data_IF_884640351394
#
_entry.id   IF_884640351394
#
_cell.length_a   1.000
_cell.length_b   1.000
_cell.length_c   1.000
_cell.angle_alpha   90.00
_cell.angle_beta   90.00
_cell.angle_gamma   90.00
#
_symmetry.space_group_name_H-M   'P 1'
#
loop_
_entity.id
_entity.type
_entity.pdbx_description
1 polymer ?
#
# COMPACT_ATOMS: atom_id res chain seq x y z
N UNK A 1 -3.98 -35.66 57.34
CA UNK A 1 -2.56 -36.34 56.59
C UNK A 1 -3.15 -36.09 55.08
N UNK A 2 -2.05 -35.80 54.22
CA UNK A 2 -1.81 -36.18 52.94
C UNK A 2 -2.36 -34.42 52.14
N UNK A 3 -1.39 -33.57 52.85
CA UNK A 3 -0.82 -32.38 51.60
C UNK A 3 -0.98 -32.75 49.94
N UNK A 4 -1.25 -32.00 48.87
CA UNK A 4 -0.83 -33.05 47.67
C UNK A 4 -0.34 -31.19 47.02
N UNK A 5 0.70 -30.86 46.42
CA UNK A 5 1.59 -29.90 46.46
C UNK A 5 1.33 -29.29 45.53
N UNK A 6 1.22 -27.69 45.22
CA UNK A 6 1.47 -26.81 44.04
C UNK A 6 1.88 -27.33 42.19
N UNK A 7 1.28 -27.24 41.76
CA UNK A 7 2.20 -26.65 40.46
C UNK A 7 1.22 -25.77 39.15
N UNK A 8 1.47 -24.91 40.13
CA UNK A 8 0.74 -23.40 39.43
C UNK A 8 1.59 -23.50 37.93
N UNK A 9 1.21 -23.93 36.81
CA UNK A 9 1.96 -23.57 35.46
C UNK A 9 1.28 -22.20 34.61
N UNK A 10 2.05 -21.70 34.97
CA UNK A 10 1.98 -19.79 34.66
C UNK A 10 2.43 -20.31 33.01
N UNK A 11 1.74 -20.58 31.88
CA UNK A 11 2.00 -20.65 30.68
C UNK A 11 2.26 -18.71 30.31
N UNK A 12 3.75 -18.81 30.53
CA UNK A 12 4.16 -17.60 30.10
C UNK A 12 4.09 -17.38 28.34
N UNK A 13 3.03 -17.04 27.69
CA UNK A 13 2.68 -16.48 26.81
C UNK A 13 3.92 -15.38 26.50
N UNK A 14 4.66 -15.94 25.94
CA UNK A 14 5.46 -14.51 24.84
C UNK A 14 4.67 -14.21 23.89
N UNK A 15 3.95 -13.20 24.17
CA UNK A 15 3.71 -12.44 23.14
C UNK A 15 4.99 -11.24 22.83
N UNK A 16 5.28 -11.93 21.23
CA UNK A 16 5.81 -10.94 20.88
C UNK A 16 5.17 -10.29 20.08
N UNK A 17 4.97 -9.55 20.58
CA UNK A 17 4.23 -7.69 20.16
C UNK A 17 5.75 -7.01 19.13
N UNK A 18 5.60 -7.45 17.61
CA UNK A 18 6.24 -6.95 16.72
C UNK A 18 5.20 -5.71 16.42
N UNK A 19 4.42 -5.26 17.50
CA UNK A 19 3.97 -3.89 17.23
C UNK A 19 4.52 -3.10 16.58
N UNK A 20 4.59 -1.96 15.20
CA UNK A 20 5.05 -1.26 15.22
C UNK A 20 4.91 -0.11 15.94
N UNK A 21 5.28 0.55 17.00
CA UNK A 21 5.61 1.58 17.61
C UNK A 21 5.64 2.66 16.58
N UNK A 22 5.15 3.71 16.95
CA UNK A 22 5.26 5.18 16.40
C UNK A 22 6.63 5.76 16.78
N UNK A 23 7.57 5.51 15.54
CA UNK A 23 8.68 5.77 15.75
C UNK A 23 9.21 6.20 13.84
N UNK A 24 8.99 7.49 13.97
CA UNK A 24 9.48 8.49 12.34
C UNK A 24 10.91 7.90 12.72
N UNK A 25 10.91 6.58 11.55
CA UNK A 25 12.38 6.01 11.14
C UNK A 25 13.14 6.72 10.29
N UNK A 26 13.58 7.78 10.83
CA UNK A 26 14.74 8.68 10.21
C UNK A 26 15.84 7.61 9.63
N UNK A 27 15.92 8.18 8.69
CA UNK A 27 16.85 7.40 7.76
C UNK A 27 18.15 7.20 8.41
N UNK A 28 19.08 6.76 7.79
CA UNK A 28 20.49 6.60 8.02
C UNK A 28 21.25 7.68 8.22
N UNK A 29 22.41 7.83 9.84
CA UNK A 29 22.62 9.13 10.04
C UNK A 29 24.15 9.49 9.20
N UNK A 30 24.21 8.77 8.06
CA UNK A 30 25.76 8.90 6.85
C UNK A 30 25.60 9.68 5.96
N UNK A 31 24.54 10.79 5.73
CA UNK A 31 24.84 11.48 4.52
C UNK A 31 24.11 13.34 5.06
N UNK A 32 24.56 13.35 6.05
CA UNK A 32 24.40 14.60 6.94
C UNK A 32 25.39 15.54 6.31
N UNK A 33 25.66 16.59 5.40
CA UNK A 33 26.62 17.38 5.06
C UNK A 33 25.78 18.17 3.71
N UNK A 34 25.39 19.59 3.94
CA UNK A 34 25.26 20.45 3.36
C UNK A 34 23.52 20.33 2.46
N UNK A 35 22.95 20.64 3.03
CA UNK A 35 21.34 21.31 2.11
C UNK A 35 21.27 22.93 2.34
N UNK A 36 21.22 23.93 1.86
CA UNK A 36 20.52 25.04 1.03
C UNK A 36 19.45 24.86 1.00
N UNK A 37 18.21 25.12 1.34
CA UNK A 37 16.38 25.06 0.88
C UNK A 37 16.26 24.58 -0.87
N UNK A 38 16.96 23.26 -0.76
CA UNK A 38 16.56 22.41 -2.28
C UNK A 38 15.11 21.64 -2.17
N UNK A 39 14.02 22.40 -3.14
CA UNK A 39 13.44 21.92 -3.21
C UNK A 39 12.91 20.76 -4.76
N UNK A 40 12.28 19.96 -4.09
CA UNK A 40 12.19 18.95 -5.26
C UNK A 40 10.50 19.01 -5.93
N UNK A 41 10.47 19.03 -7.12
CA UNK A 41 9.37 18.81 -7.53
C UNK A 41 8.99 17.74 -7.94
N UNK A 42 7.64 17.36 -7.09
CA UNK A 42 7.09 15.91 -7.18
C UNK A 42 6.16 16.01 -8.47
N UNK A 43 5.95 16.76 -9.27
CA UNK A 43 4.88 16.77 -9.96
C UNK A 43 3.26 17.10 -9.65
N UNK A 44 2.03 16.34 -10.54
CA UNK A 44 1.02 16.83 -10.38
C UNK A 44 0.26 15.43 -10.20
N UNK A 45 -0.82 15.78 -9.09
CA UNK A 45 -1.41 14.96 -8.34
C UNK A 45 -2.47 14.63 -7.81
N UNK A 46 -3.65 14.24 -7.54
CA UNK A 46 -4.75 14.47 -6.98
C UNK A 46 -5.04 14.24 -5.51
N UNK A 47 -5.14 14.91 -4.00
CA UNK A 47 -5.08 14.44 -2.92
C UNK A 47 -6.41 14.32 -2.56
N UNK A 48 -6.64 12.53 -2.01
CA UNK A 48 -7.23 11.87 -1.65
C UNK A 48 -7.84 12.07 -0.54
N UNK A 49 -7.06 12.34 0.49
CA UNK A 49 -7.15 12.71 1.83
C UNK A 49 -6.81 13.36 2.54
N UNK A 50 -6.86 14.00 3.64
CA UNK A 50 -5.84 14.89 4.58
C UNK A 50 -6.98 15.24 5.92
N UNK A 51 -5.55 14.78 6.85
CA UNK A 51 -6.07 14.64 8.34
C UNK A 51 -5.13 15.19 9.30
N UNK A 52 -5.43 15.80 9.57
CA UNK A 52 -4.68 16.11 11.24
C UNK A 52 -4.19 15.69 12.14
N UNK A 53 -2.93 15.83 12.37
CA UNK A 53 -2.23 15.03 13.72
C UNK A 53 -1.11 15.22 14.04
N UNK A 54 -1.10 15.41 15.47
CA UNK A 54 -0.24 16.45 16.27
C UNK A 54 0.67 17.36 15.72
N UNK A 55 -0.07 18.34 15.16
CA UNK A 55 0.54 19.66 14.78
C UNK A 55 0.95 19.75 13.26
N UNK A 56 0.38 18.30 12.11
CA UNK A 56 0.40 18.59 10.95
C UNK A 56 -0.31 18.11 10.23
N UNK A 57 -0.57 18.12 9.14
CA UNK A 57 -1.19 17.15 8.17
C UNK A 57 -1.35 16.33 7.41
N UNK A 58 -1.13 15.36 7.60
CA UNK A 58 -1.11 13.75 6.80
C UNK A 58 -2.10 14.17 5.23
N UNK A 59 -1.05 13.97 4.80
CA UNK A 59 -1.92 14.01 3.09
C UNK A 59 -1.63 13.05 2.63
N UNK A 60 -2.98 12.41 1.48
CA UNK A 60 -2.44 11.31 0.20
C UNK A 60 -2.98 11.56 -0.83
N UNK A 61 -2.54 10.99 -1.53
CA UNK A 61 -2.53 11.35 -2.92
C UNK A 61 -3.08 9.67 -3.80
N UNK A 62 -3.27 10.10 -4.95
CA UNK A 62 -3.61 9.22 -5.36
C UNK A 62 -2.55 8.20 -6.20
N UNK A 63 -3.10 7.01 -6.23
CA UNK A 63 -1.94 6.00 -6.90
C UNK A 63 -0.49 5.58 -5.86
N UNK A 64 -0.22 6.38 -4.76
CA UNK A 64 1.34 6.40 -4.54
C UNK A 64 0.75 5.84 -2.88
N UNK A 65 0.84 4.63 -2.16
CA UNK A 65 0.57 4.31 -0.78
C UNK A 65 1.16 5.05 0.50
N UNK A 66 2.02 6.35 -0.25
CA UNK A 66 3.07 6.76 0.83
C UNK A 66 2.09 7.92 1.88
N UNK A 67 2.51 8.20 2.94
CA UNK A 67 2.19 9.38 3.44
C UNK A 67 3.04 10.78 3.34
N UNK A 68 2.28 11.68 3.00
CA UNK A 68 2.92 13.03 2.80
C UNK A 68 2.95 13.74 4.39
N UNK A 69 3.29 14.88 4.59
CA UNK A 69 2.84 15.62 5.54
C UNK A 69 3.16 17.46 5.25
N UNK A 70 2.21 18.24 5.63
CA UNK A 70 2.30 19.55 5.57
C UNK A 70 2.47 19.85 7.14
N UNK A 71 3.42 21.10 7.81
CA UNK A 71 3.10 21.50 8.88
C UNK A 71 2.04 22.50 9.07
N UNK A 72 1.31 22.75 10.19
CA UNK A 72 -0.20 23.45 10.58
C UNK A 72 0.60 24.67 11.14
N UNK A 73 1.17 25.59 10.04
CA UNK A 73 1.98 26.87 10.64
C UNK A 73 1.00 28.05 9.56
N UNK A 74 1.48 29.48 9.56
CA UNK A 74 0.85 30.62 8.88
C UNK A 74 1.31 30.56 8.03
N UNK A 75 2.84 30.42 7.42
CA UNK A 75 3.25 30.08 6.21
C UNK A 75 2.31 29.21 5.24
N UNK A 76 2.20 27.83 5.76
CA UNK A 76 1.35 27.09 5.01
C UNK A 76 -0.24 27.06 4.82
N UNK A 77 -0.91 28.52 5.48
CA UNK A 77 -2.22 28.13 5.74
C UNK A 77 -2.70 27.90 4.23
N UNK A 78 -2.41 28.45 3.39
CA UNK A 78 -2.71 28.53 2.00
C UNK A 78 -2.73 27.81 1.17
N UNK A 79 -1.93 26.91 1.40
CA UNK A 79 -1.34 25.41 0.87
C UNK A 79 -1.85 24.69 1.34
N UNK A 80 -2.54 24.40 2.47
CA UNK A 80 -3.23 24.03 3.44
C UNK A 80 -4.98 24.00 2.72
N UNK A 81 -5.41 25.29 2.68
CA UNK A 81 -6.53 25.45 2.19
C UNK A 81 -6.68 24.84 0.53
N UNK A 82 -5.43 25.17 0.17
CA UNK A 82 -5.29 24.68 -1.52
C UNK A 82 -5.85 23.15 -1.94
N UNK A 83 -4.84 22.07 -0.51
CA UNK A 83 -5.19 20.89 -0.56
C UNK A 83 -6.47 20.33 -0.03
N UNK A 84 -6.93 21.60 0.46
CA UNK A 84 -7.97 20.31 1.60
C UNK A 84 -9.20 20.67 0.53
N UNK A 85 -9.43 22.22 -0.53
CA UNK A 85 -10.08 22.33 -1.30
C UNK A 85 -9.78 20.94 -2.31
N UNK A 86 -8.68 20.48 -2.63
CA UNK A 86 -8.53 20.40 -3.94
C UNK A 86 -9.11 18.22 -3.19
N UNK A 87 -8.84 18.68 -2.19
CA UNK A 87 -9.75 16.37 -1.52
C UNK A 87 -11.18 16.83 -1.85
N UNK A 88 -11.61 18.19 -1.67
CA UNK A 88 -13.03 18.14 -1.92
C UNK A 88 -13.54 17.94 -2.87
N UNK A 89 -12.53 18.37 -4.28
CA UNK A 89 -13.41 18.70 -5.47
C UNK A 89 -12.51 17.84 -6.64
N UNK A 90 -12.04 16.85 -5.75
CA UNK A 90 -11.30 15.31 -6.65
C UNK A 90 -10.01 16.44 -7.51
N UNK A 91 -9.60 17.44 -7.24
CA UNK A 91 -8.86 18.34 -8.45
C UNK A 91 -7.45 18.16 -8.40
N UNK A 92 -6.61 17.92 -9.41
CA UNK A 92 -5.23 17.94 -9.23
C UNK A 92 -4.11 19.19 -8.61
N UNK A 93 -3.34 18.79 -8.08
CA UNK A 93 -2.31 20.16 -7.68
C UNK A 93 -1.13 19.66 -8.08
N UNK A 94 -0.41 20.97 -7.97
CA UNK A 94 1.52 20.37 -8.27
C UNK A 94 1.99 20.38 -6.90
N UNK A 95 3.06 19.55 -6.73
CA UNK A 95 3.23 19.15 -5.05
C UNK A 95 4.75 19.61 -5.65
N UNK A 96 5.26 20.45 -4.28
CA UNK A 96 6.66 20.18 -4.11
C UNK A 96 7.14 20.51 -2.55
N UNK A 97 8.10 19.02 -2.91
CA UNK A 97 8.79 18.44 -1.38
C UNK A 97 9.83 19.12 -0.81
N UNK A 98 10.26 19.09 0.11
CA UNK A 98 11.86 19.29 0.92
C UNK A 98 12.65 17.91 0.60
N UNK A 99 13.84 18.07 -0.19
CA UNK A 99 14.35 17.46 -0.76
C UNK A 99 14.72 16.35 0.02
N UNK A 100 14.40 15.07 -0.38
CA UNK A 100 14.69 13.40 0.73
C UNK A 100 13.79 13.48 1.57
N UNK A 101 12.63 13.90 1.45
CA UNK A 101 11.37 13.67 2.55
C UNK A 101 9.92 14.11 2.08
N UNK A 102 9.24 13.70 2.72
CA UNK A 102 7.80 13.66 2.22
C UNK A 102 7.06 14.79 2.57
N UNK A 103 7.94 15.95 3.18
CA UNK A 103 7.08 16.98 3.80
C UNK A 103 6.84 18.25 2.49
N UNK A 104 5.74 18.12 2.36
CA UNK A 104 5.27 19.50 1.79
C UNK A 104 5.72 20.89 1.90
N UNK A 105 5.90 22.37 0.92
CA UNK A 105 6.91 23.05 1.21
C UNK A 105 5.93 23.96 0.39
N UNK A 106 5.29 23.61 -0.85
CA UNK A 106 4.71 24.50 -1.62
C UNK A 106 3.67 23.79 -2.63
N UNK A 107 2.63 24.59 -2.50
CA UNK A 107 1.00 23.82 -3.74
C UNK A 107 1.06 24.64 -4.55
N UNK A 108 1.36 24.12 -5.99
CA UNK A 108 1.12 25.27 -7.12
C UNK A 108 -0.30 24.80 -7.50
N UNK A 109 -1.46 25.63 -8.21
CA UNK A 109 -2.32 25.93 -8.70
C UNK A 109 -2.18 24.48 -10.23
N UNK A 110 -2.75 24.02 -10.68
CA UNK A 110 -3.41 23.15 -11.68
C UNK A 110 -3.47 24.03 -12.99
N UNK A 111 -3.43 23.53 -14.17
CA UNK A 111 -3.73 24.56 -15.16
C UNK A 111 -4.71 23.53 -15.75
N UNK A 112 -5.82 24.02 -17.04
CA UNK A 112 -6.59 23.56 -17.28
C UNK A 112 -6.52 22.71 -18.22
N UNK A 113 -5.57 21.83 -18.48
CA UNK A 113 -4.43 20.85 -18.93
C UNK A 113 -4.56 20.04 -18.16
N UNK A 114 -3.94 19.96 -17.08
CA UNK A 114 -4.29 19.35 -15.94
C UNK A 114 -5.62 18.47 -15.62
N UNK A 115 -6.28 19.62 -15.56
CA UNK A 115 -7.91 19.14 -14.59
C UNK A 115 -8.34 17.80 -15.78
N UNK A 116 -8.43 18.30 -17.61
CA UNK A 116 -8.99 18.01 -18.49
C UNK A 116 -7.88 16.28 -18.36
N UNK A 117 -6.32 16.56 -18.35
CA UNK A 117 -5.87 14.99 -18.38
C UNK A 117 -6.20 14.39 -17.23
N UNK A 118 -6.41 14.78 -15.73
CA UNK A 118 -6.75 14.12 -14.39
C UNK A 118 -8.51 13.47 -14.81
N UNK A 119 -9.18 14.43 -15.45
CA UNK A 119 -10.78 14.07 -15.66
C UNK A 119 -10.53 12.88 -16.56
N UNK A 120 -9.92 12.99 -17.71
CA UNK A 120 -9.73 11.57 -18.29
C UNK A 120 -8.93 10.06 -18.30
N UNK A 121 -8.11 10.10 -17.27
CA UNK A 121 -7.62 9.09 -16.11
C UNK A 121 -8.60 8.72 -15.09
N UNK A 122 -9.19 9.28 -14.05
CA UNK A 122 -10.26 8.91 -13.12
C UNK A 122 -11.58 8.42 -13.65
N UNK A 123 -11.52 8.46 -14.90
CA UNK A 123 -13.11 8.10 -15.61
C UNK A 123 -13.66 6.98 -14.66
N UNK A 124 -14.58 6.65 -14.61
CA UNK A 124 -14.89 5.37 -13.97
C UNK A 124 -15.79 4.55 -15.10
N UNK A 125 -14.54 4.21 -16.67
CA UNK A 125 -15.06 3.37 -17.17
C UNK A 125 -15.12 1.79 -16.81
N UNK A 126 -16.11 1.10 -16.92
CA UNK A 126 -16.76 0.22 -16.99
C UNK A 126 -15.65 -0.88 -17.93
N UNK A 127 -14.43 -0.74 -18.04
CA UNK A 127 -13.82 -1.54 -19.17
C UNK A 127 -14.33 -3.38 -19.30
N UNK A 128 -15.45 -4.26 -20.17
CA UNK A 128 -15.34 -5.19 -20.29
C UNK A 128 -14.34 -6.20 -20.93
N UNK A 129 -13.31 -5.87 -20.19
CA UNK A 129 -12.08 -6.99 -20.92
C UNK A 129 -11.75 -8.02 -19.99
N UNK A 130 -12.24 -8.53 -18.84
CA UNK A 130 -12.95 -9.55 -17.96
C UNK A 130 -13.48 -10.56 -18.92
N UNK A 131 -14.36 -10.51 -20.11
CA UNK A 131 -15.33 -11.44 -20.09
C UNK A 131 -14.87 -12.92 -20.63
N UNK A 132 -13.81 -13.28 -20.84
CA UNK A 132 -13.06 -14.56 -21.08
C UNK A 132 -12.72 -15.35 -19.91
N UNK A 133 -12.53 -14.85 -18.51
CA UNK A 133 -11.60 -15.42 -17.70
C UNK A 133 -12.71 -15.83 -16.04
N UNK A 134 -12.56 -16.98 -15.89
CA UNK A 134 -13.07 -17.83 -14.77
C UNK A 134 -12.76 -16.57 -13.36
N UNK A 135 -13.81 -16.21 -12.84
CA UNK A 135 -14.06 -15.58 -11.42
C UNK A 135 -13.52 -16.59 -10.49
N UNK A 136 -13.98 -17.95 -10.86
CA UNK A 136 -13.97 -18.97 -9.46
C UNK A 136 -12.74 -20.16 -9.61
N UNK A 137 -11.53 -20.06 -8.72
CA UNK A 137 -10.82 -21.06 -9.41
C UNK A 137 -11.58 -22.29 -8.47
N UNK A 138 -11.47 -23.62 -8.94
CA UNK A 138 -11.61 -24.61 -9.01
C UNK A 138 -11.40 -25.65 -8.04
N UNK A 139 -10.59 -25.25 -7.41
CA UNK A 139 -9.70 -26.14 -5.95
C UNK A 139 -8.95 -25.33 -4.98
N UNK A 140 -8.68 -25.87 -4.04
CA UNK A 140 -7.54 -25.22 -3.07
C UNK A 140 -6.34 -25.47 -3.96
N UNK A 141 -5.73 -26.50 -4.43
CA UNK A 141 -4.50 -27.21 -5.29
C UNK A 141 -4.29 -26.03 -6.27
N UNK A 142 -5.32 -25.69 -7.46
CA UNK A 142 -5.07 -24.93 -7.82
C UNK A 142 -4.54 -23.13 -7.62
N UNK A 143 -5.42 -23.18 -6.68
CA UNK A 143 -5.02 -21.51 -6.16
C UNK A 143 -3.61 -21.77 -5.50
N UNK A 144 -2.99 -22.87 -4.70
CA UNK A 144 -1.63 -22.99 -4.01
C UNK A 144 -0.88 -23.12 -5.24
N UNK A 145 -1.06 -23.45 -6.63
CA UNK A 145 -0.37 -23.38 -7.72
C UNK A 145 -0.16 -22.32 -8.38
N UNK A 146 -1.46 -21.63 -8.27
CA UNK A 146 -1.08 -19.88 -8.62
C UNK A 146 -0.58 -18.74 -7.85
N UNK A 147 -0.46 -19.15 -6.67
CA UNK A 147 0.18 -18.38 -5.30
C UNK A 147 1.75 -19.07 -5.64
N UNK A 148 2.11 -20.07 -6.16
CA UNK A 148 3.72 -20.44 -6.07
C UNK A 148 4.26 -19.85 -7.49
N UNK A 149 3.44 -19.37 -8.47
CA UNK A 149 3.12 -18.76 -9.45
C UNK A 149 3.99 -17.99 -9.30
N UNK A 150 3.18 -17.07 -9.00
CA UNK A 150 3.13 -15.93 -8.46
C UNK A 150 4.65 -15.28 -7.39
N UNK A 151 4.79 -16.40 -6.20
CA UNK A 151 5.69 -15.90 -5.42
C UNK A 151 7.45 -16.09 -6.33
N UNK A 152 7.07 -17.21 -7.35
CA UNK A 152 7.95 -17.66 -8.68
C UNK A 152 8.38 -15.92 -9.34
N UNK A 153 7.71 -15.21 -9.48
CA UNK A 153 8.23 -13.83 -10.18
C UNK A 153 8.40 -12.85 -9.35
N UNK A 154 8.70 -13.23 -7.62
CA UNK A 154 9.64 -12.22 -6.95
C UNK A 154 10.85 -11.90 -7.31
N UNK A 155 11.26 -10.73 -7.32
CA UNK A 155 12.52 -9.61 -7.40
C UNK A 155 13.68 -10.78 -6.37
N UNK A 156 14.79 -10.20 -6.89
CA UNK A 156 15.54 -11.58 -6.61
C UNK A 156 15.47 -12.94 -5.68
N UNK A 157 14.89 -13.59 -6.99
CA UNK A 157 14.70 -14.95 -7.08
C UNK A 157 15.46 -15.25 -8.35
N UNK A 158 16.25 -16.56 -8.72
CA UNK A 158 16.37 -16.94 -9.91
C UNK A 158 15.29 -17.16 -10.95
N UNK A 159 13.75 -17.73 -10.64
CA UNK A 159 12.99 -18.19 -11.37
C UNK A 159 11.92 -16.73 -11.77
N UNK A 160 12.37 -15.42 -11.33
CA UNK A 160 11.83 -14.63 -11.82
C UNK A 160 11.80 -13.94 -13.47
N UNK A 161 11.17 -13.53 -14.26
CA UNK A 161 10.78 -12.60 -15.59
C UNK A 161 10.96 -11.17 -15.27
N UNK A 162 11.34 -10.66 -16.20
CA UNK A 162 11.47 -9.12 -16.20
C UNK A 162 9.89 -8.71 -16.93
N UNK A 163 9.28 -7.57 -15.93
CA UNK A 163 9.57 -7.12 -15.15
C UNK A 163 8.97 -7.78 -13.61
N UNK A 164 10.03 -7.98 -12.65
CA UNK A 164 9.62 -8.97 -11.50
C UNK A 164 8.52 -7.84 -10.44
N UNK A 165 8.52 -9.33 -9.85
CA UNK A 165 7.16 -8.57 -8.96
C UNK A 165 8.15 -8.38 -7.38
N UNK A 166 7.87 -6.94 -7.13
CA UNK A 166 8.59 -5.64 -6.21
C UNK A 166 8.43 -6.52 -4.38
N UNK A 167 7.67 -7.08 -4.21
CA UNK A 167 7.41 -7.90 -2.94
C UNK A 167 8.26 -7.01 -1.32
N UNK A 168 9.22 -7.41 -1.88
CA UNK A 168 10.55 -6.99 -0.92
C UNK A 168 10.55 -5.45 -0.72
N UNK A 169 10.16 -4.65 -1.64
CA UNK A 169 10.25 -3.34 -1.89
C UNK A 169 8.73 -2.83 -0.68
N UNK A 170 8.74 -2.82 0.43
CA UNK A 170 7.35 -2.60 1.11
C UNK A 170 6.72 -1.16 0.66
N UNK A 171 7.44 -0.05 0.52
CA UNK A 171 7.54 1.19 1.03
C UNK A 171 6.19 1.78 -0.11
N UNK A 172 6.14 1.53 -1.13
CA UNK A 172 5.15 1.68 -1.94
C UNK A 172 4.74 0.95 -3.33
N UNK A 173 4.33 0.99 -4.18
CA UNK A 173 4.02 0.57 -5.44
C UNK A 173 2.96 -0.64 -5.28
N UNK A 174 2.27 -0.95 -4.03
CA UNK A 174 0.99 -2.55 -3.95
C UNK A 174 0.65 -2.36 -5.02
N UNK A 175 -0.73 -1.25 -5.88
CA UNK A 175 -1.28 -0.95 -7.07
C UNK A 175 -0.31 -2.05 -7.94
N UNK A 176 0.57 -1.38 -8.21
CA UNK A 176 1.72 -2.56 -9.54
C UNK A 176 1.79 -3.69 -9.25
N UNK A 177 2.12 -4.07 -7.89
CA UNK A 177 2.17 -5.62 -7.51
C UNK A 177 0.72 -6.28 -7.68
N UNK A 178 -0.19 -5.80 -6.90
CA UNK A 178 -1.52 -7.06 -7.06
C UNK A 178 -1.57 -6.44 -8.65
N UNK A 179 -1.59 -6.02 -9.63
CA UNK A 179 -1.78 -5.75 -11.69
C UNK A 179 -0.99 -6.96 -11.90
N UNK A 180 0.28 -6.83 -11.18
CA UNK A 180 0.80 -7.57 -12.07
C UNK A 180 0.62 -9.22 -11.65
N UNK A 181 -0.04 -9.68 -10.06
CA UNK A 181 -0.18 -10.69 -9.54
C UNK A 181 -1.78 -11.08 -10.77
N UNK A 182 -2.61 -9.89 -10.86
CA UNK A 182 -3.75 -10.28 -11.47
C UNK A 182 -3.80 -10.49 -13.04
N UNK A 183 -2.67 -10.11 -13.27
CA UNK A 183 -1.80 -10.54 -15.08
C UNK A 183 -1.43 -11.71 -15.25
N UNK A 184 -0.89 -12.91 -13.99
CA UNK A 184 -0.45 -13.73 -13.61
C UNK A 184 -1.71 -14.85 -13.80
N UNK A 185 -2.88 -14.20 -12.90
CA UNK A 185 -3.87 -15.23 -12.94
C UNK A 185 -4.77 -15.06 -14.10
N UNK A 186 -5.01 -14.32 -14.84
CA UNK A 186 -5.49 -14.13 -16.27
C UNK A 186 -4.64 -14.97 -17.01
N UNK A 187 -3.00 -14.88 -17.42
CA UNK A 187 -2.44 -15.83 -18.15
C UNK A 187 -2.58 -17.32 -17.87
N UNK A 188 -3.48 -17.57 -17.03
CA UNK A 188 -4.18 -18.82 -15.82
C UNK A 188 -5.32 -18.79 -16.45
N UNK A 189 -5.80 -18.25 -17.29
CA UNK A 189 -7.60 -18.11 -17.14
C UNK A 189 -8.64 -17.45 -16.38
N UNK A 190 -8.24 -17.24 -15.11
CA UNK A 190 -8.54 -16.69 -14.64
C UNK A 190 -8.70 -15.67 -13.66
N UNK A 191 -9.76 -14.49 -13.68
CA UNK A 191 -9.81 -13.57 -12.78
C UNK A 191 -10.12 -13.26 -11.11
N UNK A 192 -9.52 -12.36 -10.39
CA UNK A 192 -9.76 -11.97 -9.54
C UNK A 192 -10.25 -10.06 -8.84
N UNK A 193 -10.42 -10.27 -8.05
CA UNK A 193 -11.05 -8.87 -7.32
C UNK A 193 -9.48 -8.25 -6.47
N UNK A 194 -9.62 -7.30 -6.49
CA UNK A 194 -8.89 -6.54 -5.92
C UNK A 194 -9.15 -5.88 -4.54
N UNK A 195 -8.92 -5.90 -3.09
CA UNK A 195 -9.41 -5.76 -2.01
C UNK A 195 -8.58 -4.44 -1.98
N UNK A 196 -9.07 -3.20 -1.68
CA UNK A 196 -8.39 -2.06 -1.00
C UNK A 196 -8.52 -1.93 0.47
N UNK A 197 -7.96 -1.51 0.83
CA UNK A 197 -7.87 -1.24 2.45
C UNK A 197 -7.13 0.46 2.99
N UNK A 198 -7.85 1.47 3.02
CA UNK A 198 -7.98 2.66 3.68
C UNK A 198 -7.47 2.95 5.18
N UNK A 199 -6.79 4.09 5.54
CA UNK A 199 -6.32 4.60 6.47
C UNK A 199 -4.81 4.55 7.22
N UNK A 200 -5.08 5.27 8.69
CA UNK A 200 -3.49 4.79 8.69
C UNK A 200 -2.68 3.79 9.57
N UNK A 201 -2.52 3.10 7.97
CA UNK A 201 -2.20 1.73 8.20
C UNK A 201 -0.40 1.49 8.18
N UNK A 202 -0.23 0.65 9.30
CA UNK A 202 1.51 0.42 9.40
C UNK A 202 1.17 -1.38 9.26
N UNK A 203 2.51 -1.82 8.55
CA UNK A 203 2.81 -3.20 8.55
C UNK A 203 4.28 -3.34 8.83
N UNK A 204 4.80 -4.53 9.40
CA UNK A 204 6.01 -4.63 9.22
C UNK A 204 6.89 -5.98 8.48
N UNK A 205 7.91 -5.60 8.11
CA UNK A 205 8.70 -6.54 7.20
C UNK A 205 9.32 -7.55 7.73
N UNK A 206 9.55 -7.47 9.53
CA UNK A 206 9.94 -8.65 10.36
C UNK A 206 11.72 -7.80 10.74
N UNK A 207 11.85 -6.50 9.68
CA UNK A 207 12.97 -5.87 9.87
C UNK A 207 12.61 -4.55 10.21
N UNK A 208 12.12 -3.54 9.38
CA UNK A 208 11.53 -2.70 9.68
C UNK A 208 10.10 -2.70 9.11
N UNK A 209 9.40 -1.45 9.69
CA UNK A 209 8.18 -0.99 9.76
C UNK A 209 7.71 0.12 8.81
N UNK A 210 6.54 0.22 7.67
CA UNK A 210 6.41 0.49 6.82
C UNK A 210 5.04 1.21 7.02
N UNK A 211 4.62 2.44 6.39
CA UNK A 211 3.10 3.23 6.61
C UNK A 211 2.40 3.27 5.68
N UNK A 212 1.33 3.52 5.50
CA UNK A 212 0.84 3.83 4.40
C UNK A 212 -0.62 4.44 4.63
N UNK A 213 -0.86 5.29 3.42
CA UNK A 213 -2.53 6.09 4.03
C UNK A 213 -3.39 4.40 3.33
N UNK A 214 -2.95 3.58 2.15
CA UNK A 214 -3.58 2.57 1.63
C UNK A 214 -3.00 1.49 1.43
N UNK A 215 -3.62 0.03 1.24
CA UNK A 215 -3.16 -1.14 0.54
C UNK A 215 -3.67 -1.56 -0.21
N UNK A 216 -3.35 -2.51 -1.14
CA UNK A 216 -4.22 -3.53 -1.74
C UNK A 216 -3.33 -4.63 -2.30
N UNK A 217 -4.24 -5.61 -2.44
CA UNK A 217 -3.49 -7.08 -2.87
C UNK A 217 -4.90 -7.71 -3.68
N UNK A 218 -4.84 -8.42 -4.29
CA UNK A 218 -5.53 -9.25 -4.93
C UNK A 218 -6.68 -10.21 -3.83
N UNK A 219 -7.77 -10.41 -4.27
CA UNK A 219 -9.10 -11.14 -3.72
C UNK A 219 -9.35 -12.32 -4.39
N UNK A 220 -9.07 -13.31 -4.21
CA UNK A 220 -9.26 -14.38 -5.04
C UNK A 220 -10.52 -15.40 -4.65
N UNK A 221 -11.08 -15.61 -5.62
CA UNK A 221 -12.49 -16.55 -4.85
C UNK A 221 -11.64 -17.80 -5.90
N UNK A 222 -12.22 -19.00 -4.37
CA UNK A 222 -11.71 -20.85 -4.42
C UNK A 222 -13.46 -21.60 -4.24
N UNK A 223 -13.33 -22.43 -5.02
CA UNK A 223 -14.17 -23.85 -4.04
C UNK A 223 -12.91 -24.19 -3.05
N UNK A 224 -13.52 -24.32 -1.57
CA UNK A 224 -13.06 -25.60 -0.47
C UNK A 224 -13.37 -26.70 -0.94
N UNK A 225 -12.71 -27.41 -0.14
CA UNK A 225 -12.95 -28.88 -0.03
C UNK A 225 -14.70 -29.60 -0.09
N UNK A 226 -15.28 -28.91 0.27
CA UNK A 226 -16.86 -29.01 0.35
C UNK A 226 -17.69 -28.44 -0.92
N UNK A 227 -16.85 -27.59 -1.23
CA UNK A 227 -17.40 -27.30 -2.89
C UNK A 227 -17.87 -25.75 -2.54
N UNK A 228 -18.25 -25.20 -1.37
CA UNK A 228 -18.47 -24.16 -0.74
C UNK A 228 -17.51 -22.76 -1.23
N UNK A 229 -17.90 -21.75 -2.20
CA UNK A 229 -16.86 -20.51 -2.43
C UNK A 229 -16.10 -19.79 -1.49
N UNK A 230 -14.98 -19.54 -1.33
CA UNK A 230 -14.31 -18.89 0.00
C UNK A 230 -13.60 -17.74 -0.98
N UNK A 231 -12.96 -16.81 0.11
CA UNK A 231 -12.55 -15.47 -0.46
C UNK A 231 -10.99 -15.70 -0.08
N UNK A 232 -10.01 -15.65 -0.52
CA UNK A 232 -8.48 -15.45 0.24
C UNK A 232 -7.39 -14.15 -0.57
N UNK A 233 -7.25 -13.08 0.32
CA UNK A 233 -6.55 -12.16 -0.20
C UNK A 233 -4.81 -12.61 0.48
N UNK A 234 -4.10 -11.92 -1.01
CA UNK A 234 -2.88 -12.58 -0.90
C UNK A 234 -2.13 -10.79 0.07
N UNK A 235 -1.87 -10.79 1.15
CA UNK A 235 -1.44 -9.40 1.64
C UNK A 235 0.02 -9.08 1.65
N UNK A 236 0.68 -10.62 1.82
CA UNK A 236 2.42 -10.97 1.44
C UNK A 236 2.68 -11.93 0.84
N UNK A 237 3.71 -12.35 0.47
CA UNK A 237 4.34 -13.19 -0.53
C UNK A 237 4.80 -14.67 0.26
N UNK A 238 4.02 -14.80 1.87
CA UNK A 238 3.73 -15.65 2.63
C UNK A 238 2.80 -16.32 1.97
N UNK A 239 2.56 -18.02 1.83
CA UNK A 239 1.64 -18.42 1.85
C UNK A 239 0.55 -18.58 2.63
N UNK A 240 -0.70 -18.95 2.31
CA UNK A 240 -1.95 -19.44 3.42
C UNK A 240 -1.19 -20.77 4.28
N UNK A 241 -0.25 -21.32 3.84
CA UNK A 241 0.54 -22.40 4.50
C UNK A 241 1.50 -22.48 5.77
N UNK A 242 2.12 -20.85 5.08
CA UNK A 242 3.04 -19.83 6.73
C UNK A 242 2.17 -19.67 7.43
N UNK A 243 0.65 -19.72 7.70
CA UNK A 243 0.09 -19.00 8.88
C UNK A 243 -0.26 -19.98 9.37
#
# INVERSE_FOLDING_TARGET
>A
MKQLLLSMMAFVTIASFNACADSNAGQDPVLAKEFSENVQNFGRTVPVTMEKENGKYRVNFIITAQNFEIRDSKENAAYISMIGEAVKNETPIQIFLKANTNEIVKVGQPTEEDIRYFKSLLIRETSTEAQKAVSVIPNQATLNSLFTQIKNQSCGTSTASSPCITFRYAVDGCYARAHKMRQILLNAGYDCEKQFVYGNLKASTGTCCVSWGYHVAILVSFKNSSGTVEKESSILPFSPADR
#
